data_IF_876147102831
#
_entry.id   IF_876147102831
#
_cell.length_a   1.000
_cell.length_b   1.000
_cell.length_c   1.000
_cell.angle_alpha   90.00
_cell.angle_beta   90.00
_cell.angle_gamma   90.00
#
_symmetry.space_group_name_H-M   'P 1'
#
loop_
_entity.id
_entity.type
_entity.pdbx_description
1 polymer ?
#
# COMPACT_ATOMS: atom_id res chain seq x y z
N UNK A 1 2.95 14.54 -1.85
CA UNK A 1 2.16 13.69 -1.75
C UNK A 1 1.63 12.78 -3.11
N UNK A 2 0.35 13.72 -3.42
CA UNK A 2 0.13 13.55 -5.71
C UNK A 2 1.25 13.08 -6.79
N UNK A 3 2.22 13.89 -6.24
CA UNK A 3 3.41 13.68 -7.36
C UNK A 3 4.43 12.75 -7.03
N UNK A 4 4.31 12.06 -6.05
CA UNK A 4 5.41 10.86 -5.25
C UNK A 4 4.25 9.67 -5.45
N UNK A 5 2.92 10.00 -5.71
CA UNK A 5 2.13 8.84 -6.36
C UNK A 5 2.55 8.64 -7.47
N UNK A 6 2.22 9.50 -8.12
CA UNK A 6 2.52 10.04 -10.06
C UNK A 6 3.75 8.74 -10.43
N UNK A 7 4.49 9.60 -9.39
CA UNK A 7 6.47 9.12 -9.75
C UNK A 7 6.27 7.18 -9.62
N UNK A 8 5.41 6.85 -8.32
CA UNK A 8 5.49 5.03 -8.61
C UNK A 8 4.81 5.11 -9.63
N UNK A 9 3.58 4.93 -10.07
CA UNK A 9 3.04 4.66 -11.31
C UNK A 9 3.61 5.11 -12.49
N UNK A 10 4.22 5.76 -12.58
CA UNK A 10 5.07 6.15 -14.06
C UNK A 10 6.40 4.96 -13.58
N UNK A 11 7.06 4.93 -12.55
CA UNK A 11 7.80 3.78 -12.58
C UNK A 11 7.25 2.44 -12.37
N UNK A 12 6.25 1.94 -11.90
CA UNK A 12 5.37 0.54 -12.07
C UNK A 12 5.06 0.58 -13.75
N UNK A 13 4.63 1.78 -14.49
CA UNK A 13 4.56 1.24 -15.65
C UNK A 13 5.63 0.96 -16.95
N UNK A 14 7.09 1.45 -16.18
CA UNK A 14 8.41 0.97 -16.85
C UNK A 14 8.74 -0.17 -16.34
N UNK A 15 7.92 -0.73 -15.49
CA UNK A 15 8.35 -1.93 -15.19
C UNK A 15 9.84 -1.52 -14.07
N UNK A 16 9.72 -0.34 -13.59
CA UNK A 16 10.91 -0.63 -12.18
C UNK A 16 9.67 -0.32 -11.22
N UNK A 17 9.04 -1.64 -10.60
CA UNK A 17 8.72 -1.78 -9.33
C UNK A 17 9.38 -1.54 -8.15
N UNK A 18 10.92 -1.91 -8.09
CA UNK A 18 11.87 -0.80 -6.60
C UNK A 18 11.50 0.36 -6.78
N UNK A 19 11.32 1.35 -8.31
CA UNK A 19 11.67 3.14 -7.71
C UNK A 19 9.98 2.79 -7.65
N UNK A 20 9.04 2.02 -7.83
CA UNK A 20 7.68 2.24 -7.81
C UNK A 20 7.55 2.35 -5.77
N UNK A 21 7.68 1.27 -5.51
CA UNK A 21 8.05 1.09 -4.12
C UNK A 21 8.70 1.90 -3.14
N UNK A 22 10.01 2.41 -3.81
CA UNK A 22 10.37 3.53 -3.28
C UNK A 22 9.54 5.12 -3.07
N UNK A 23 9.10 5.26 -4.38
CA UNK A 23 8.22 6.70 -4.39
C UNK A 23 7.46 6.64 -3.45
N UNK A 24 6.34 5.32 -3.54
CA UNK A 24 4.93 5.29 -2.93
C UNK A 24 5.43 5.12 -1.13
N UNK A 25 6.23 4.13 -0.90
CA UNK A 25 6.96 4.38 0.51
C UNK A 25 7.59 6.05 1.09
N UNK A 26 8.15 6.63 0.21
CA UNK A 26 8.14 7.96 0.88
C UNK A 26 6.53 9.31 0.74
N UNK A 27 5.50 8.61 0.08
CA UNK A 27 4.75 9.23 -0.18
C UNK A 27 4.19 8.57 1.51
N UNK A 28 4.29 7.45 2.11
CA UNK A 28 3.37 6.84 3.04
C UNK A 28 4.40 7.65 4.17
N UNK A 29 5.90 8.04 4.23
CA UNK A 29 6.30 8.57 5.38
C UNK A 29 5.85 9.77 5.68
N UNK A 30 5.54 10.39 4.39
CA UNK A 30 4.96 11.93 4.32
C UNK A 30 3.66 12.13 4.47
N UNK A 31 3.14 10.77 5.04
CA UNK A 31 1.45 10.47 5.13
C UNK A 31 1.30 10.56 6.66
N UNK A 32 2.61 10.01 7.33
CA UNK A 32 3.09 9.61 8.31
C UNK A 32 3.13 10.84 9.27
N UNK A 33 4.09 11.59 9.23
CA UNK A 33 4.56 12.92 9.41
C UNK A 33 3.30 13.90 9.12
N UNK A 34 2.87 13.99 8.50
CA UNK A 34 1.84 15.10 8.36
C UNK A 34 0.73 14.39 9.55
N UNK A 35 0.13 13.55 9.80
CA UNK A 35 -0.64 12.74 10.87
C UNK A 35 0.13 13.57 12.76
N UNK A 36 1.15 13.56 12.05
CA UNK A 36 1.77 13.87 13.82
C UNK A 36 1.77 15.48 14.02
N UNK A 37 1.90 15.91 12.65
CA UNK A 37 1.76 17.73 12.62
C UNK A 37 0.15 18.12 12.96
N UNK A 38 -0.60 17.01 13.00
CA UNK A 38 -2.31 17.79 12.81
C UNK A 38 -2.60 17.25 13.98
N UNK A 39 -2.12 18.16 15.17
CA UNK A 39 -2.52 17.71 16.71
C UNK A 39 -3.78 18.20 17.29
N UNK A 40 -4.42 19.25 16.26
CA UNK A 40 -5.50 20.02 16.58
C UNK A 40 -6.37 19.64 15.78
N UNK A 41 -6.60 18.73 14.47
CA UNK A 41 -7.65 18.59 13.63
C UNK A 41 -7.48 16.78 13.94
N UNK A 42 -8.78 15.82 14.82
CA UNK A 42 -8.83 14.52 14.70
C UNK A 42 -8.98 14.06 13.28
N UNK A 43 -10.15 14.50 12.93
CA UNK A 43 -10.06 14.01 11.02
C UNK A 43 -8.76 14.27 10.46
N UNK A 44 -8.36 15.08 10.28
CA UNK A 44 -6.87 15.42 9.52
C UNK A 44 -6.42 14.57 9.87
N UNK A 45 -5.57 13.95 10.98
CA UNK A 45 -5.27 12.91 11.73
C UNK A 45 -5.16 11.68 11.87
N UNK A 46 -6.74 11.34 11.79
CA UNK A 46 -7.09 9.88 11.09
C UNK A 46 -6.85 10.06 9.62
N UNK A 47 -7.39 10.69 8.75
CA UNK A 47 -6.77 10.79 6.94
C UNK A 47 -5.74 10.69 6.82
N UNK A 48 -4.94 11.08 7.03
CA UNK A 48 -3.32 11.00 7.16
C UNK A 48 -2.92 9.65 7.79
N UNK A 49 -3.30 9.26 8.83
CA UNK A 49 -3.13 7.72 9.19
C UNK A 49 -3.60 6.71 8.35
N UNK A 50 -4.91 7.16 7.82
CA UNK A 50 -5.26 6.18 6.65
C UNK A 50 -5.06 6.33 5.81
N UNK A 51 -4.18 6.83 5.04
CA UNK A 51 -3.40 7.71 3.55
C UNK A 51 -1.98 6.57 4.17
N UNK A 52 -1.49 6.81 5.13
CA UNK A 52 0.19 6.52 5.64
C UNK A 52 -0.41 4.96 5.14
N UNK A 53 -0.72 4.26 5.69
CA UNK A 53 -1.19 2.29 5.71
C UNK A 53 -1.71 2.05 4.37
N UNK A 54 -2.86 3.02 3.73
CA UNK A 54 -2.54 2.23 2.42
C UNK A 54 -1.56 2.27 1.20
N UNK A 55 -0.59 3.61 1.40
CA UNK A 55 0.48 3.52 0.91
C UNK A 55 1.84 2.65 1.27
N UNK A 56 1.46 2.48 2.47
CA UNK A 56 2.58 1.15 2.81
C UNK A 56 2.11 -0.14 2.66
N UNK A 57 0.47 -0.67 1.68
CA UNK A 57 0.38 -1.29 1.28
C UNK A 57 0.55 -2.07 -0.14
N UNK A 58 0.30 -0.70 -0.74
CA UNK A 58 0.84 -0.50 -1.71
C UNK A 58 2.49 -0.75 -2.39
N UNK A 59 3.52 -0.26 -1.23
CA UNK A 59 4.62 -0.39 -1.26
C UNK A 59 4.76 -1.74 -1.11
N UNK A 60 4.06 -2.80 -0.20
CA UNK A 60 4.26 -4.09 0.41
C UNK A 60 4.15 -4.87 -1.41
N UNK A 61 3.13 -4.21 -1.75
CA UNK A 61 2.63 -5.19 -3.28
C UNK A 61 3.95 -5.26 -4.53
N UNK A 62 3.79 -3.82 -4.60
CA UNK A 62 5.48 -3.49 -5.37
C UNK A 62 7.14 -3.79 -5.20
N UNK A 63 7.00 -4.32 -3.67
CA UNK A 63 8.38 -5.01 -3.10
C UNK A 63 7.93 -6.24 -3.31
N UNK A 64 7.13 -6.82 -2.91
CA UNK A 64 6.33 -8.65 -3.46
C UNK A 64 6.50 -8.88 -5.04
N UNK A 65 6.10 -7.88 -5.56
CA UNK A 65 6.19 -7.88 -7.39
C UNK A 65 7.99 -8.26 -7.06
N UNK A 66 8.34 -7.00 -7.05
CA UNK A 66 10.11 -6.96 -7.62
C UNK A 66 11.28 -8.27 -6.94
N UNK A 67 10.45 -8.72 -6.10
CA UNK A 67 11.17 -10.08 -5.46
C UNK A 67 10.57 -11.42 -5.95
N UNK A 68 9.06 -11.20 -6.59
CA UNK A 68 8.70 -12.45 -6.92
C UNK A 68 9.51 -12.42 -8.33
N UNK A 69 9.55 -11.44 -9.24
CA UNK A 69 10.86 -11.14 -10.52
C UNK A 69 11.73 -11.54 -10.14
N UNK A 70 12.77 -11.20 -9.32
CA UNK A 70 14.21 -11.33 -8.48
C UNK A 70 14.13 -12.91 -8.79
N UNK A 71 13.31 -13.77 -8.21
CA UNK A 71 13.23 -14.98 -8.05
C UNK A 71 13.05 -15.45 -9.51
N UNK A 72 12.96 -15.41 -10.35
CA UNK A 72 12.78 -15.99 -11.65
C UNK A 72 10.87 -16.46 -11.70
N UNK A 73 10.42 -15.61 -10.82
CA UNK A 73 8.53 -15.66 -11.29
C UNK A 73 8.09 -17.56 -11.24
N UNK A 74 8.92 -18.08 -9.70
CA UNK A 74 8.93 -19.11 -9.76
C UNK A 74 7.54 -19.36 -9.15
N UNK A 75 6.39 -20.09 -9.09
CA UNK A 75 5.27 -20.80 -8.25
C UNK A 75 5.42 -22.02 -7.82
N UNK A 76 5.30 -22.42 -6.39
CA UNK A 76 4.88 -21.52 -5.29
C UNK A 76 5.72 -20.48 -5.13
N UNK A 77 5.38 -18.92 -4.56
CA UNK A 77 6.51 -18.11 -4.47
C UNK A 77 7.19 -18.02 -3.49
N UNK A 78 8.37 -17.77 -2.94
CA UNK A 78 9.10 -17.78 -1.55
C UNK A 78 8.41 -17.05 -0.82
N UNK A 79 8.71 -17.91 0.29
CA UNK A 79 8.32 -17.21 1.85
C UNK A 79 8.18 -15.88 2.59
N UNK A 80 9.10 -14.93 1.46
CA UNK A 80 9.82 -13.71 1.23
C UNK A 80 8.33 -12.66 0.77
N UNK A 81 7.82 -13.26 -0.63
CA UNK A 81 7.20 -12.38 -1.47
C UNK A 81 5.85 -12.89 -0.63
N UNK A 82 5.61 -14.17 0.08
CA UNK A 82 4.13 -14.24 0.28
C UNK A 82 4.34 -13.76 1.87
N UNK A 83 5.31 -13.12 2.65
CA UNK A 83 5.35 -12.58 3.76
C UNK A 83 4.95 -11.33 3.66
N UNK A 84 5.57 -10.60 2.50
CA UNK A 84 5.23 -9.25 2.09
C UNK A 84 3.76 -9.11 1.61
N UNK A 85 3.78 -9.51 1.02
CA UNK A 85 2.16 -9.44 0.35
C UNK A 85 1.85 -9.68 1.73
N UNK A 86 1.35 -10.83 2.78
CA UNK A 86 0.48 -10.65 4.15
C UNK A 86 1.13 -9.19 4.92
N UNK A 87 2.02 -8.51 4.97
CA UNK A 87 2.32 -7.61 5.34
C UNK A 87 1.49 -6.45 4.78
N UNK A 88 1.59 -6.35 3.35
CA UNK A 88 0.44 -5.42 2.79
C UNK A 88 -0.84 -5.56 3.16
N UNK A 89 -1.37 -6.70 2.99
CA UNK A 89 -3.24 -7.31 3.68
C UNK A 89 -3.53 -6.61 4.82
N UNK A 90 -2.25 -6.69 5.64
CA UNK A 90 -2.75 -5.95 7.27
C UNK A 90 -2.73 -4.54 7.30
N UNK A 91 -1.92 -3.85 6.02
CA UNK A 91 -1.89 -2.32 6.49
C UNK A 91 -3.00 -1.45 5.45
N UNK A 92 -3.77 -2.47 4.35
CA UNK A 92 -4.84 -2.73 3.60
C UNK A 92 -5.72 -2.50 4.52
N UNK A 93 -6.03 -3.27 5.42
CA UNK A 93 -7.16 -3.47 6.82
C UNK A 93 -7.23 -2.45 7.19
N UNK A 94 -6.12 -2.63 8.27
CA UNK A 94 -5.84 -0.88 8.72
C UNK A 94 -6.45 0.24 8.23
N UNK A 95 -5.66 0.70 6.87
CA UNK A 95 -6.14 1.78 5.98
C UNK A 95 -7.53 1.66 6.24
N UNK A 96 -8.53 0.83 5.44
CA UNK A 96 -9.84 0.75 5.57
C UNK A 96 -10.91 1.08 6.73
N UNK A 97 -10.36 0.13 8.25
CA UNK A 97 -10.87 0.63 9.29
C UNK A 97 -10.49 1.88 9.73
N UNK A 98 -9.33 2.32 9.56
CA UNK A 98 -9.56 4.21 9.59
C UNK A 98 -10.30 4.61 9.08
N UNK A 99 -10.51 4.61 7.86
CA UNK A 99 -11.34 5.71 7.16
C UNK A 99 -12.72 5.29 7.37
N UNK A 100 -12.99 4.38 7.17
CA UNK A 100 -14.58 4.08 8.38
C UNK A 100 -14.71 4.72 9.16
N UNK A 101 -14.14 5.01 10.25
CA UNK A 101 -13.94 5.46 11.44
C UNK A 101 -14.48 7.16 11.26
N UNK A 102 -14.21 7.60 10.01
CA UNK A 102 -13.99 9.24 9.69
C UNK A 102 -15.60 9.53 8.97
N UNK A 103 -16.20 9.99 9.73
CA UNK A 103 -17.55 10.74 9.46
C UNK A 103 -17.96 10.95 8.31
N UNK A 104 -16.55 11.79 7.76
CA UNK A 104 -16.83 12.54 6.66
C UNK A 104 -15.30 12.34 5.79
N UNK A 105 -15.42 10.73 5.56
CA UNK A 105 -14.43 10.08 5.13
C UNK A 105 -14.86 10.52 3.51
N UNK A 106 -13.70 10.85 2.76
CA UNK A 106 -13.72 10.56 1.03
C UNK A 106 -14.18 9.28 0.86
N UNK A 107 -15.66 8.97 -0.25
CA UNK A 107 -15.52 7.46 -0.14
C UNK A 107 -14.12 6.66 -1.37
N UNK A 108 -13.74 7.77 -2.06
CA UNK A 108 -12.88 7.15 -2.86
C UNK A 108 -12.27 6.70 -1.82
N UNK A 109 -11.68 6.84 -0.63
CA UNK A 109 -10.07 6.49 0.51
C UNK A 109 -10.72 5.43 0.46
N UNK A 110 -11.64 4.99 1.19
CA UNK A 110 -12.31 3.85 1.30
C UNK A 110 -12.64 2.42 0.49
N UNK A 111 -12.86 2.93 -0.94
CA UNK A 111 -12.98 1.97 -1.89
C UNK A 111 -11.39 1.78 -2.94
N UNK A 112 -10.88 2.28 -2.63
CA UNK A 112 -9.42 2.41 -2.65
C UNK A 112 -8.75 1.16 -1.75
N UNK A 113 -8.76 1.60 -0.67
CA UNK A 113 -8.20 0.69 0.79
C UNK A 113 -8.99 -1.23 0.46
N UNK A 114 -10.08 -1.05 -0.26
CA UNK A 114 -10.93 -2.13 -0.37
C UNK A 114 -10.04 -3.03 -1.86
N UNK A 115 -10.27 -1.94 -2.87
CA UNK A 115 -9.40 -2.80 -4.20
C UNK A 115 -8.42 -3.22 -3.64
N UNK A 116 -7.14 -2.48 -3.18
CA UNK A 116 -6.21 -3.01 -2.87
C UNK A 116 -6.06 -4.60 -2.16
N UNK A 117 -6.99 -4.27 -0.99
CA UNK A 117 -7.10 -5.65 -0.44
C UNK A 117 -7.46 -6.75 -1.24
N UNK A 118 -8.45 -6.78 -2.59
CA UNK A 118 -8.60 -7.35 -2.74
C UNK A 118 -7.25 -7.70 -4.20
N UNK A 119 -6.87 -6.84 -4.98
CA UNK A 119 -5.86 -7.19 -5.35
C UNK A 119 -4.07 -7.64 -5.03
N UNK A 120 -4.31 -7.62 -3.29
CA UNK A 120 -3.46 -8.57 -2.34
C UNK A 120 -3.58 -9.96 -1.98
N UNK A 121 -5.22 -10.32 -2.27
CA UNK A 121 -5.31 -11.39 -2.19
C UNK A 121 -5.57 -12.32 -3.81
N UNK A 122 -5.93 -11.71 -4.25
CA UNK A 122 -6.07 -11.90 -5.94
C UNK A 122 -4.37 -12.66 -5.91
N UNK A 123 -3.44 -11.30 -6.00
CA UNK A 123 -1.64 -11.94 -5.91
C UNK A 123 -1.77 -13.02 -4.79
N UNK A 124 -1.86 -13.33 -3.52
CA UNK A 124 -1.71 -13.93 -3.08
C UNK A 124 -2.25 -15.82 -3.43
N UNK A 125 -3.32 -15.69 -4.12
CA UNK A 125 -4.09 -17.06 -4.79
C UNK A 125 -2.95 -16.97 -6.09
N UNK A 126 -2.84 -16.20 -6.66
CA UNK A 126 -1.86 -16.28 -8.33
C UNK A 126 -0.46 -16.54 -8.03
N UNK A 127 0.10 -16.25 -6.58
CA UNK A 127 1.14 -16.76 -6.20
C UNK A 127 1.38 -17.92 -5.27
N UNK A 128 0.46 -18.05 -5.21
CA UNK A 128 0.00 -20.02 -4.25
C UNK A 128 0.94 -19.45 -2.85
N UNK A 129 0.68 -18.64 -2.26
CA UNK A 129 0.73 -18.18 -0.86
C UNK A 129 0.17 -18.88 0.20
N UNK A 130 0.49 -20.38 0.44
CA UNK A 130 0.20 -21.35 1.22
C UNK A 130 -0.16 -20.46 3.00
#
# INVERSE_FOLDING_TARGET
MVRLQQTAEDAMAMGDLQGAALNIGKAALMASFLAKRQAQSQSLRHKYRGLAKLFRAQEQVYRALALFQQSGEHIPASASVCQTLSLGAQHAQTSQKVFSQLRRSDPSLSTQAAEWMTTIEELRQDFQCS
#
